data_IF_920947181795
#
_entry.id   IF_920947181795
#
_cell.length_a   1.000
_cell.length_b   1.000
_cell.length_c   1.000
_cell.angle_alpha   90.00
_cell.angle_beta   90.00
_cell.angle_gamma   90.00
#
_symmetry.space_group_name_H-M   'P 1'
#
loop_
_entity.id
_entity.type
_entity.pdbx_description
1 polymer ?
#
# COMPACT_ATOMS: atom_id res chain seq x y z
N UNK A 1 5.79 -1.84 26.65
CA UNK A 1 5.39 -2.02 25.22
C UNK A 1 4.59 -0.83 24.98
N UNK A 2 5.45 -0.13 23.81
CA UNK A 2 4.99 1.04 22.99
C UNK A 2 4.00 0.68 22.12
N UNK A 3 3.38 1.49 20.94
CA UNK A 3 2.29 1.29 20.40
C UNK A 3 3.18 0.55 18.96
N UNK A 4 4.52 0.81 18.81
CA UNK A 4 5.38 0.61 17.51
C UNK A 4 5.54 -1.06 18.20
N UNK A 5 5.33 -1.42 19.22
CA UNK A 5 6.11 -2.98 19.30
C UNK A 5 4.66 -3.82 19.43
N UNK A 6 3.45 -2.72 19.67
CA UNK A 6 2.51 -4.00 19.35
C UNK A 6 2.66 -4.04 18.16
N UNK A 7 2.42 -3.19 16.53
CA UNK A 7 2.48 -2.92 15.68
C UNK A 7 3.62 -4.04 14.62
N UNK A 8 4.48 -4.07 15.52
CA UNK A 8 5.81 -4.87 15.33
C UNK A 8 5.31 -6.57 15.44
N UNK A 9 4.60 -6.85 16.38
CA UNK A 9 4.49 -7.99 16.94
C UNK A 9 3.11 -8.43 15.83
N UNK A 10 2.24 -7.21 15.96
CA UNK A 10 1.46 -8.39 14.96
C UNK A 10 1.89 -8.25 13.36
N UNK A 11 2.40 -7.42 13.14
CA UNK A 11 3.10 -7.85 11.70
C UNK A 11 3.93 -8.72 11.63
N UNK A 12 4.95 -9.03 12.47
CA UNK A 12 4.96 -10.61 12.40
C UNK A 12 4.27 -11.51 12.46
N UNK A 13 3.02 -11.65 12.99
CA UNK A 13 2.56 -13.07 12.69
C UNK A 13 1.60 -13.12 11.58
N UNK A 14 1.10 -11.71 11.00
CA UNK A 14 1.05 -11.67 9.88
C UNK A 14 1.32 -12.23 8.25
N UNK A 15 3.05 -11.39 8.17
CA UNK A 15 3.64 -11.87 7.18
C UNK A 15 4.18 -13.30 7.54
N UNK A 16 4.45 -13.92 8.28
CA UNK A 16 4.62 -15.02 8.96
C UNK A 16 3.15 -16.27 8.04
N UNK A 17 1.65 -15.66 8.32
CA UNK A 17 1.41 -16.46 7.99
C UNK A 17 1.24 -16.44 6.02
N UNK A 18 1.22 -14.92 5.82
CA UNK A 18 1.16 -14.39 4.58
C UNK A 18 2.30 -15.08 3.80
N UNK A 19 3.61 -16.00 3.76
CA UNK A 19 4.86 -16.22 3.79
C UNK A 19 4.35 -17.74 3.59
N UNK A 20 3.70 -18.65 4.58
CA UNK A 20 3.33 -19.96 4.91
C UNK A 20 2.10 -20.14 3.42
N UNK A 21 1.27 -19.56 3.44
CA UNK A 21 0.05 -19.62 2.40
C UNK A 21 0.59 -19.19 1.04
N UNK A 22 0.98 -18.19 0.64
CA UNK A 22 2.20 -17.71 -0.45
C UNK A 22 3.26 -17.89 -0.36
N UNK A 23 3.86 -18.90 -1.15
CA UNK A 23 5.10 -19.01 -0.74
C UNK A 23 5.99 -17.98 -2.21
N UNK A 24 7.34 -18.13 -2.22
CA UNK A 24 7.93 -17.35 -3.07
C UNK A 24 7.23 -17.70 -4.20
N UNK A 25 7.37 -19.22 -4.39
CA UNK A 25 6.91 -19.82 -5.60
C UNK A 25 5.69 -19.46 -6.22
N UNK A 26 4.95 -19.10 -5.69
CA UNK A 26 4.10 -18.54 -6.10
C UNK A 26 3.65 -17.44 -6.71
N UNK A 27 4.65 -16.24 -5.98
CA UNK A 27 4.86 -15.45 -6.11
C UNK A 27 5.55 -15.11 -7.45
N UNK A 28 6.62 -15.74 -8.01
CA UNK A 28 7.34 -16.07 -9.05
C UNK A 28 6.76 -16.70 -10.23
N UNK A 29 5.28 -17.13 -10.08
CA UNK A 29 4.59 -17.81 -11.15
C UNK A 29 3.61 -17.00 -11.58
N UNK A 30 3.09 -15.64 -10.34
CA UNK A 30 2.06 -14.19 -11.07
C UNK A 30 2.57 -13.79 -11.86
N UNK A 31 1.65 -13.08 -12.94
CA UNK A 31 1.56 -12.88 -14.36
C UNK A 31 2.75 -11.28 -14.32
N UNK A 32 2.16 -10.59 -13.28
CA UNK A 32 2.95 -9.75 -12.61
C UNK A 32 4.05 -9.52 -12.50
N UNK A 33 4.51 -10.87 -11.70
CA UNK A 33 6.21 -10.58 -11.46
C UNK A 33 7.23 -10.16 -12.24
N UNK A 34 7.09 -10.20 -13.20
CA UNK A 34 8.40 -10.20 -13.67
C UNK A 34 8.08 -8.95 -14.74
N UNK A 35 7.22 -8.14 -14.35
CA UNK A 35 6.84 -6.68 -14.88
C UNK A 35 7.87 -5.55 -14.27
N UNK A 36 8.29 -4.77 -15.16
CA UNK A 36 9.07 -3.80 -14.62
C UNK A 36 7.95 -2.44 -14.01
N UNK A 37 8.57 -2.30 -12.90
CA UNK A 37 7.65 -1.34 -11.95
C UNK A 37 8.04 -0.04 -12.72
N UNK A 38 7.07 0.80 -12.09
CA UNK A 38 7.28 2.46 -12.18
C UNK A 38 7.96 2.68 -11.60
N UNK A 39 8.95 3.52 -12.11
CA UNK A 39 9.79 4.32 -10.97
C UNK A 39 8.96 5.40 -10.37
N UNK A 40 8.73 5.02 -9.07
CA UNK A 40 8.86 6.20 -7.69
C UNK A 40 9.07 7.61 -7.36
N UNK A 41 10.99 7.68 -7.88
CA UNK A 41 11.99 8.19 -7.90
C UNK A 41 11.44 9.51 -9.12
N UNK A 42 11.23 8.74 -10.18
CA UNK A 42 10.98 9.42 -11.34
C UNK A 42 9.69 10.23 -11.48
N UNK A 43 8.63 9.21 -10.63
CA UNK A 43 6.86 9.98 -10.58
C UNK A 43 7.07 11.37 -9.51
N UNK A 44 7.61 11.37 -8.72
CA UNK A 44 8.23 12.25 -7.69
C UNK A 44 8.63 13.64 -8.16
N UNK A 45 9.96 12.96 -8.73
CA UNK A 45 10.49 14.20 -9.44
C UNK A 45 10.45 14.91 -10.50
N UNK A 46 9.70 14.10 -11.61
CA UNK A 46 9.03 14.99 -12.83
C UNK A 46 8.59 15.96 -12.89
N UNK A 47 8.42 17.41 -13.93
CA UNK A 47 8.86 18.83 -13.91
C UNK A 47 7.89 19.24 -13.55
N UNK A 48 6.48 18.20 -13.89
CA UNK A 48 4.97 18.83 -13.27
C UNK A 48 4.20 17.95 -12.42
N UNK A 49 5.23 17.14 -11.61
CA UNK A 49 4.76 16.07 -10.50
C UNK A 49 4.25 17.00 -9.55
N UNK A 50 2.88 16.68 -8.56
CA UNK A 50 2.57 17.33 -7.68
C UNK A 50 3.40 17.08 -6.45
N UNK A 51 4.57 15.82 -6.07
CA UNK A 51 5.51 15.53 -5.40
C UNK A 51 4.84 14.91 -4.18
N UNK A 52 3.67 14.15 -4.35
CA UNK A 52 2.25 13.91 -2.97
C UNK A 52 2.22 12.25 -3.44
N UNK A 53 2.65 11.70 -2.65
CA UNK A 53 2.29 10.56 -2.15
C UNK A 53 0.85 10.35 -1.81
N UNK A 54 -0.28 10.00 -1.78
CA UNK A 54 -1.40 10.37 -1.28
C UNK A 54 -1.53 8.30 -0.89
N UNK A 55 -2.36 8.41 0.47
CA UNK A 55 -2.81 7.21 0.75
C UNK A 55 -3.89 6.99 1.47
N UNK A 56 -4.69 5.85 1.23
CA UNK A 56 -5.65 5.92 1.39
C UNK A 56 -5.90 4.53 2.30
N UNK A 57 -6.01 4.75 3.68
CA UNK A 57 -6.62 3.97 5.16
C UNK A 57 -7.70 3.79 5.39
N UNK A 58 -8.03 2.75 5.46
CA UNK A 58 -9.35 2.17 6.21
C UNK A 58 -9.69 1.74 7.29
N UNK A 59 -8.52 1.05 8.12
CA UNK A 59 -8.23 0.96 9.40
C UNK A 59 -7.07 0.44 9.64
N UNK A 60 -6.66 0.40 10.58
CA UNK A 60 -5.16 0.14 11.16
C UNK A 60 -5.09 -0.79 12.65
N UNK A 61 -4.12 -1.51 13.21
CA UNK A 61 -4.33 -1.86 14.15
C UNK A 61 -4.42 -1.08 15.47
N UNK A 62 -3.73 0.53 15.62
CA UNK A 62 -3.69 1.29 16.12
C UNK A 62 -4.76 1.71 16.72
N UNK A 63 -5.95 1.94 15.51
CA UNK A 63 -7.18 3.04 15.91
C UNK A 63 -8.53 1.82 15.17
N UNK A 64 -8.30 1.03 14.90
CA UNK A 64 -9.23 0.11 14.38
C UNK A 64 -9.96 0.18 12.58
N UNK A 65 -10.80 0.48 12.52
CA UNK A 65 -11.95 0.84 11.47
C UNK A 65 -11.89 2.32 11.58
N UNK A 66 -11.34 3.12 10.70
CA UNK A 66 -11.06 4.47 9.97
C UNK A 66 -11.99 4.81 9.23
N UNK A 67 -12.39 4.01 7.95
CA UNK A 67 -13.36 4.78 7.55
C UNK A 67 -14.01 3.12 6.38
N UNK A 68 -14.95 3.21 6.83
CA UNK A 68 -15.35 1.50 5.87
C UNK A 68 -16.73 2.05 4.73
N UNK A 69 -17.03 3.09 4.58
CA UNK A 69 -17.86 3.81 3.78
C UNK A 69 -17.17 3.96 2.25
N UNK A 70 -16.15 4.85 2.26
CA UNK A 70 -15.41 5.35 0.99
C UNK A 70 -15.11 3.60 0.35
N UNK A 71 -15.44 3.88 -0.92
CA UNK A 71 -14.70 2.56 -1.94
C UNK A 71 -13.23 2.82 -2.21
N UNK A 72 -12.36 1.86 -2.52
CA UNK A 72 -11.17 1.82 -3.01
C UNK A 72 -11.14 2.63 -4.76
N UNK A 73 -11.81 2.44 -4.84
CA UNK A 73 -12.05 2.50 -6.35
C UNK A 73 -12.45 4.63 -6.39
N UNK A 74 -13.42 5.15 -5.59
CA UNK A 74 -13.62 6.50 -5.51
C UNK A 74 -12.43 7.11 -5.02
N UNK A 75 -11.79 6.39 -4.34
CA UNK A 75 -10.65 7.61 -3.31
C UNK A 75 -9.35 7.49 -4.64
N UNK A 76 -8.87 6.17 -5.38
CA UNK A 76 -8.11 5.79 -6.01
C UNK A 76 -8.19 7.25 -7.55
N UNK A 77 -9.71 6.99 -7.93
CA UNK A 77 -9.86 7.83 -8.91
C UNK A 77 -9.58 9.36 -8.61
N UNK A 78 -10.34 10.03 -7.53
CA UNK A 78 -9.84 10.76 -6.80
C UNK A 78 -8.55 11.89 -6.86
N UNK A 79 -7.69 10.59 -6.15
CA UNK A 79 -6.65 10.68 -6.44
C UNK A 79 -5.90 11.07 -7.74
N UNK A 80 -6.51 10.04 -8.57
CA UNK A 80 -5.36 10.28 -9.87
C UNK A 80 -5.97 11.63 -10.92
N UNK A 81 -7.60 11.73 -10.30
CA UNK A 81 -7.75 13.51 -10.76
C UNK A 81 -6.71 14.43 -10.37
N UNK A 82 -6.60 14.67 -8.93
CA UNK A 82 -5.88 15.18 -8.36
C UNK A 82 -4.42 15.22 -8.95
N UNK A 83 -3.81 14.70 -9.85
CA UNK A 83 -2.20 14.06 -10.45
C UNK A 83 -1.28 14.22 -8.91
N UNK A 84 -1.66 13.24 -7.96
CA UNK A 84 -0.89 12.80 -7.27
C UNK A 84 0.47 11.76 -8.01
N UNK A 85 1.55 11.73 -7.54
CA UNK A 85 2.88 11.08 -7.81
C UNK A 85 2.60 9.72 -8.10
N UNK A 86 2.26 9.38 -6.69
CA UNK A 86 1.82 8.15 -6.50
C UNK A 86 0.91 8.02 -5.42
N UNK A 87 -0.01 6.03 -4.98
CA UNK A 87 -0.97 6.13 -4.03
C UNK A 87 -0.34 5.02 -3.62
N UNK A 88 -0.22 4.57 -2.02
CA UNK A 88 -0.52 3.62 -1.28
C UNK A 88 -2.46 3.46 -0.73
N UNK A 89 -2.13 2.60 -0.63
CA UNK A 89 -3.79 1.59 -0.25
C UNK A 89 -3.51 0.34 1.04
N UNK A 90 -4.09 1.00 2.23
CA UNK A 90 -3.88 -0.01 3.55
C UNK A 90 -5.56 -0.43 4.07
#
# INVERSE_FOLDING_TARGET
>A
MTILDKIIAFKKKEVSKIKADVPLKKLVGSPLFKRTPISLKKSLLEVNSTGIIAEFKRQSPSKGVINDKATIEEVTNGYLDANVAAQSIL
#
